data_IF_091632065103
#
_entry.id   IF_091632065103
#
_cell.length_a   1.000
_cell.length_b   1.000
_cell.length_c   1.000
_cell.angle_alpha   90.00
_cell.angle_beta   90.00
_cell.angle_gamma   90.00
#
_symmetry.space_group_name_H-M   'P 1'
#
loop_
_entity.id
_entity.type
_entity.pdbx_description
1 polymer ?
#
# COMPACT_ATOMS: atom_id res chain seq x y z
N UNK A 1 6.34 -33.35 -29.99
CA UNK A 1 5.34 -33.65 -29.98
C UNK A 1 4.72 -34.05 -28.18
N UNK A 2 5.52 -35.02 -27.87
CA UNK A 2 6.19 -34.89 -26.68
C UNK A 2 6.35 -34.14 -25.45
N UNK A 3 7.53 -33.38 -26.06
CA UNK A 3 8.44 -32.07 -25.38
C UNK A 3 7.45 -30.76 -25.82
N UNK A 4 6.78 -30.59 -26.47
CA UNK A 4 5.60 -29.55 -26.35
C UNK A 4 4.77 -29.34 -25.60
N UNK A 5 4.17 -30.40 -25.43
CA UNK A 5 2.98 -30.54 -24.06
C UNK A 5 3.32 -30.57 -23.07
N UNK A 6 4.80 -31.14 -22.76
CA UNK A 6 5.19 -30.76 -21.07
C UNK A 6 6.01 -28.83 -20.83
N UNK A 7 6.19 -28.54 -21.83
CA UNK A 7 6.78 -27.31 -22.08
C UNK A 7 5.32 -26.51 -21.69
N UNK A 8 3.87 -26.67 -22.39
CA UNK A 8 2.69 -26.36 -22.06
C UNK A 8 2.59 -26.27 -20.42
N UNK A 9 3.08 -27.15 -20.12
CA UNK A 9 2.13 -28.04 -18.77
C UNK A 9 2.94 -27.56 -17.73
N UNK A 10 4.71 -26.68 -17.92
CA UNK A 10 5.29 -26.24 -17.25
C UNK A 10 4.55 -24.28 -17.33
N UNK A 11 4.50 -24.16 -18.22
CA UNK A 11 3.85 -22.51 -18.06
C UNK A 11 2.89 -22.28 -17.52
N UNK A 12 1.77 -23.42 -17.51
CA UNK A 12 0.91 -23.47 -16.64
C UNK A 12 0.88 -23.16 -15.38
N UNK A 13 1.61 -24.06 -14.83
CA UNK A 13 2.31 -24.58 -13.33
C UNK A 13 2.75 -22.76 -12.70
N UNK A 14 3.73 -22.24 -13.92
CA UNK A 14 4.19 -21.20 -13.27
C UNK A 14 3.30 -19.79 -13.29
N UNK A 15 2.03 -19.64 -13.48
CA UNK A 15 0.88 -18.34 -13.84
C UNK A 15 0.56 -18.63 -12.59
N UNK A 16 0.34 -20.08 -11.85
CA UNK A 16 -0.85 -20.08 -10.54
C UNK A 16 0.02 -19.61 -9.25
N UNK A 17 1.65 -19.09 -9.20
CA UNK A 17 2.46 -18.92 -8.49
C UNK A 17 2.02 -17.45 -7.96
N UNK A 18 1.64 -16.32 -9.05
CA UNK A 18 1.64 -15.03 -8.72
C UNK A 18 0.32 -14.27 -8.07
N UNK A 19 -0.15 -15.45 -7.52
CA UNK A 19 -1.74 -15.08 -7.45
C UNK A 19 -2.24 -14.00 -5.75
N UNK A 20 -0.99 -13.76 -4.35
CA UNK A 20 -1.71 -13.77 -3.68
C UNK A 20 -0.99 -12.30 -2.59
N UNK A 21 -0.09 -12.19 -2.79
CA UNK A 21 0.84 -11.45 -1.93
C UNK A 21 1.63 -10.38 -2.74
N UNK A 22 2.12 -9.02 -1.96
CA UNK A 22 2.69 -8.27 -3.11
C UNK A 22 4.43 -9.26 -3.10
N UNK A 23 5.12 -8.92 -4.58
CA UNK A 23 6.08 -9.47 -4.27
C UNK A 23 7.37 -8.62 -3.65
N UNK A 24 8.54 -9.69 -3.36
CA UNK A 24 9.81 -8.64 -2.56
C UNK A 24 10.01 -7.18 -3.42
N UNK A 25 10.15 -7.81 -4.40
CA UNK A 25 10.37 -6.48 -5.73
C UNK A 25 9.61 -5.66 -5.31
N UNK A 26 8.28 -5.60 -5.29
CA UNK A 26 7.30 -4.53 -4.92
C UNK A 26 7.56 -3.86 -3.66
N UNK A 27 8.13 -4.73 -2.95
CA UNK A 27 8.14 -4.44 -1.30
C UNK A 27 9.40 -3.39 -1.27
N UNK A 28 10.17 -3.88 -2.24
CA UNK A 28 11.56 -2.85 -2.52
C UNK A 28 11.08 -1.46 -2.37
N UNK A 29 10.31 -2.03 -4.21
CA UNK A 29 10.01 -0.58 -4.61
C UNK A 29 9.18 0.66 -3.74
N UNK A 30 8.48 0.33 -3.06
CA UNK A 30 7.32 0.72 -1.93
C UNK A 30 8.03 1.16 -0.78
N UNK A 31 9.39 0.56 -0.33
CA UNK A 31 9.88 0.88 1.11
C UNK A 31 10.67 2.71 0.82
N UNK A 32 9.89 3.21 2.00
CA UNK A 32 10.38 4.79 2.43
C UNK A 32 9.44 5.67 1.32
N UNK A 33 8.42 4.80 0.47
CA UNK A 33 7.93 5.96 -0.29
C UNK A 33 6.85 6.62 0.45
N UNK A 34 6.60 8.30 0.09
CA UNK A 34 5.64 9.12 0.93
C UNK A 34 4.44 9.52 0.62
N UNK A 35 3.68 8.93 1.39
CA UNK A 35 2.41 9.10 0.79
C UNK A 35 1.85 10.39 1.37
N UNK A 36 1.18 11.32 0.08
CA UNK A 36 1.10 12.35 -0.20
C UNK A 36 -0.53 12.48 -0.36
N UNK A 37 -1.02 13.26 0.42
CA UNK A 37 -2.79 13.46 -0.19
C UNK A 37 -3.00 14.48 -1.53
N UNK A 38 -4.09 14.11 -1.89
CA UNK A 38 -4.78 15.09 -2.77
C UNK A 38 -4.04 16.53 -3.03
N UNK A 39 -4.77 17.06 -1.83
CA UNK A 39 -4.21 18.53 -1.23
C UNK A 39 -2.54 19.12 -0.84
N UNK A 40 -1.81 17.92 -0.98
CA UNK A 40 -0.28 17.98 -0.91
C UNK A 40 0.05 17.53 1.04
N UNK A 41 -1.00 17.16 1.93
CA UNK A 41 -0.28 17.28 2.94
C UNK A 41 0.23 15.87 2.44
N UNK A 42 1.54 15.67 3.58
CA UNK A 42 1.90 14.31 4.09
C UNK A 42 1.59 13.68 5.20
N UNK A 43 1.29 12.37 4.79
CA UNK A 43 0.51 11.37 5.66
C UNK A 43 1.27 10.35 6.18
N UNK A 44 2.74 10.44 5.77
CA UNK A 44 3.54 9.63 6.67
C UNK A 44 4.33 8.78 5.59
N UNK A 45 4.67 7.28 6.07
CA UNK A 45 5.83 6.91 4.88
C UNK A 45 5.72 5.24 5.14
N UNK A 46 5.38 4.85 3.68
CA UNK A 46 5.24 2.80 3.82
C UNK A 46 6.71 2.59 4.11
N UNK A 47 7.05 2.48 5.48
CA UNK A 47 8.33 1.87 5.79
C UNK A 47 7.98 1.21 7.12
N UNK A 48 9.04 0.23 7.85
CA UNK A 48 9.02 -0.61 9.22
C UNK A 48 8.79 0.46 10.20
N UNK A 49 8.29 -0.56 11.33
CA UNK A 49 7.53 0.18 12.63
C UNK A 49 8.55 0.77 13.38
N UNK A 50 10.04 0.96 12.89
CA UNK A 50 10.57 1.77 14.15
C UNK A 50 10.82 3.02 13.34
N UNK A 51 10.61 3.15 11.58
CA UNK A 51 11.02 4.54 10.97
C UNK A 51 10.04 5.81 11.70
N UNK A 52 10.70 6.71 11.84
CA UNK A 52 10.10 8.09 12.88
C UNK A 52 8.83 8.45 11.40
N UNK A 53 8.46 8.26 10.63
CA UNK A 53 7.33 8.66 9.55
C UNK A 53 6.50 7.98 9.10
N UNK A 54 7.10 6.64 9.60
CA UNK A 54 6.03 5.35 9.18
C UNK A 54 4.54 5.69 9.78
N UNK A 55 3.74 4.84 8.45
CA UNK A 55 2.22 4.73 9.25
C UNK A 55 1.81 3.29 10.10
N UNK A 56 3.43 2.79 10.52
CA UNK A 56 3.33 1.30 11.08
C UNK A 56 3.72 1.58 12.52
N UNK A 57 4.28 2.74 12.63
CA UNK A 57 4.55 3.48 14.15
C UNK A 57 3.88 4.03 14.95
N UNK A 58 3.85 2.94 15.56
CA UNK A 58 2.54 3.46 16.29
C UNK A 58 2.74 4.76 17.44
N UNK A 59 4.19 4.92 17.80
CA UNK A 59 4.73 6.27 18.53
C UNK A 59 4.58 7.36 17.28
N UNK A 60 4.73 7.37 15.86
CA UNK A 60 4.55 8.47 15.04
C UNK A 60 3.66 9.13 14.92
N UNK A 61 3.22 10.61 14.50
CA UNK A 61 1.78 11.09 14.68
C UNK A 61 1.24 10.76 13.18
N UNK A 62 2.36 9.91 12.44
CA UNK A 62 1.66 9.12 11.19
C UNK A 62 0.78 7.83 11.64
N UNK A 63 1.45 6.99 12.66
CA UNK A 63 1.16 5.93 12.86
C UNK A 63 0.19 5.51 13.90
N UNK A 64 -0.58 6.82 14.46
CA UNK A 64 -1.63 6.57 15.63
C UNK A 64 -2.87 7.19 15.19
N UNK A 65 -3.54 5.95 16.28
CA UNK A 65 -5.12 6.55 15.62
C UNK A 65 -5.46 7.94 16.15
N UNK A 66 -4.50 8.72 16.29
CA UNK A 66 -5.32 10.31 17.20
C UNK A 66 -4.82 10.76 16.66
N UNK A 67 -3.72 11.40 16.02
CA UNK A 67 -3.26 12.25 15.14
C UNK A 67 -3.92 12.56 14.23
N UNK A 68 -4.82 14.20 13.51
CA UNK A 68 -5.55 14.29 12.49
C UNK A 68 -4.30 14.07 11.31
N UNK A 69 -2.67 13.89 11.32
CA UNK A 69 -2.42 13.61 10.02
C UNK A 69 -2.16 12.10 9.51
N UNK A 70 -3.02 11.12 10.34
CA UNK A 70 -2.56 9.78 10.35
C UNK A 70 -4.09 8.85 9.55
N UNK A 71 -3.51 8.19 8.72
CA UNK A 71 -4.44 7.20 7.95
C UNK A 71 -5.35 6.26 8.97
N UNK A 72 -4.88 6.34 9.48
CA UNK A 72 -5.53 5.35 11.16
C UNK A 72 -6.63 6.36 12.03
N UNK A 73 -6.39 7.27 12.05
CA UNK A 73 -7.32 7.89 12.72
C UNK A 73 -9.02 8.45 11.65
N UNK A 74 -10.16 7.12 12.32
CA UNK A 74 -11.29 7.18 11.79
C UNK A 74 -12.08 8.11 11.49
N UNK A 75 -11.63 9.65 12.54
CA UNK A 75 -12.72 10.63 12.45
C UNK A 75 -11.98 11.57 11.60
N UNK A 76 -10.77 11.46 10.80
CA UNK A 76 -10.58 12.43 10.29
C UNK A 76 -11.02 12.09 8.59
N UNK A 77 -10.47 13.25 7.97
CA UNK A 77 -10.62 12.99 6.32
C UNK A 77 -9.95 11.61 5.41
N UNK A 78 -8.76 11.38 6.43
CA UNK A 78 -8.26 10.18 5.33
C UNK A 78 -8.25 9.17 6.12
N UNK A 79 -9.05 8.84 7.64
CA UNK A 79 -9.53 7.74 7.84
C UNK A 79 -10.58 7.23 7.89
N UNK A 80 -11.67 7.69 7.20
CA UNK A 80 -12.83 8.02 7.07
C UNK A 80 -13.23 6.91 5.70
N UNK A 81 -13.89 5.68 6.25
CA UNK A 81 -13.86 5.15 4.90
C UNK A 81 -15.40 5.88 4.18
N UNK A 82 -16.00 6.51 4.15
CA UNK A 82 -16.85 7.70 3.57
C UNK A 82 -16.29 8.29 2.48
N UNK A 83 -15.34 9.15 2.53
CA UNK A 83 -13.83 10.15 2.48
C UNK A 83 -13.53 10.33 1.02
N UNK A 84 -13.97 10.77 -0.14
CA UNK A 84 -13.62 10.53 -1.26
C UNK A 84 -11.79 10.66 -1.55
N UNK A 85 -11.52 10.87 -0.17
CA UNK A 85 -9.89 11.08 -0.39
C UNK A 85 -9.10 10.08 0.54
N UNK A 86 -9.80 9.13 1.29
CA UNK A 86 -9.29 8.21 1.95
C UNK A 86 -8.72 7.02 1.64
N UNK A 87 -7.63 6.30 1.60
CA UNK A 87 -6.94 5.12 1.30
C UNK A 87 -7.96 3.72 1.66
N UNK A 88 -9.00 3.86 2.34
CA UNK A 88 -9.94 3.37 3.44
C UNK A 88 -11.31 3.17 2.38
N UNK A 89 -11.93 3.84 1.75
CA UNK A 89 -13.25 4.12 0.91
C UNK A 89 -12.86 3.32 -0.50
N UNK A 90 -13.40 2.07 -0.87
CA UNK A 90 -13.12 1.83 -2.18
C UNK A 90 -13.67 2.90 -2.80
N UNK A 91 -14.54 3.54 -2.95
CA UNK A 91 -15.51 4.54 -4.24
C UNK A 91 -14.75 5.90 -3.79
N UNK A 92 -13.16 5.94 -3.41
CA UNK A 92 -12.73 7.34 -3.13
C UNK A 92 -12.21 7.83 -4.77
N UNK A 93 -12.66 8.79 -5.02
CA UNK A 93 -11.92 9.50 -6.34
C UNK A 93 -10.33 9.83 -6.69
N UNK A 94 -10.00 10.23 -5.01
CA UNK A 94 -8.31 10.84 -5.04
C UNK A 94 -7.69 10.37 -3.78
N UNK A 95 -7.88 8.97 -3.90
CA UNK A 95 -6.79 8.14 -2.87
C UNK A 95 -5.77 8.91 -2.89
N UNK A 96 -4.87 8.79 -1.65
CA UNK A 96 -3.60 9.41 -1.40
C UNK A 96 -2.73 8.59 -2.67
N UNK A 97 -1.68 9.65 -3.13
CA UNK A 97 -0.74 8.94 -4.14
C UNK A 97 0.74 7.96 -3.01
N UNK A 98 1.59 7.68 -3.61
CA UNK A 98 2.25 7.05 -3.47
C UNK A 98 3.68 7.70 -4.35
N UNK A 99 4.69 8.62 -3.23
CA UNK A 99 6.11 8.67 -4.00
C UNK A 99 7.29 8.37 -3.42
N UNK A 100 8.24 8.38 -4.43
CA UNK A 100 9.37 7.98 -4.01
C UNK A 100 10.50 8.04 -5.14
N UNK A 101 12.02 9.09 -4.36
CA UNK A 101 12.62 9.49 -5.79
C UNK A 101 12.10 10.28 -6.70
N UNK A 102 10.80 11.03 -6.19
CA UNK A 102 10.37 12.64 -7.17
C UNK A 102 9.57 11.47 -8.30
N UNK A 103 9.18 10.41 -7.94
CA UNK A 103 7.98 9.40 -9.06
C UNK A 103 6.94 8.78 -8.19
N UNK A 104 6.01 8.78 -9.00
CA UNK A 104 4.73 8.08 -8.69
C UNK A 104 4.79 6.61 -8.62
N UNK A 105 4.83 6.03 -7.03
CA UNK A 105 4.89 4.38 -7.38
C UNK A 105 3.65 3.73 -7.28
N UNK A 106 2.68 4.56 -7.03
CA UNK A 106 1.34 3.70 -6.48
C UNK A 106 0.27 4.50 -6.04
N UNK A 107 -0.55 3.99 -5.65
CA UNK A 107 -1.88 4.82 -5.01
C UNK A 107 -2.16 4.01 -3.63
N UNK A 108 -2.52 4.60 -2.01
CA UNK A 108 -2.92 3.88 -0.88
C UNK A 108 -4.81 4.10 -1.26
N UNK A 109 -4.62 2.97 -1.29
CA UNK A 109 -6.63 2.07 -1.78
C UNK A 109 -6.65 1.05 -1.61
N UNK A 110 -7.54 0.49 -0.90
CA UNK A 110 -8.56 -0.55 -0.60
C UNK A 110 -8.77 -0.58 -2.29
N UNK A 111 -9.36 -0.30 -3.20
CA UNK A 111 -9.52 -0.12 -4.62
C UNK A 111 -8.76 -1.60 -5.50
N UNK A 112 -8.77 -2.22 -5.07
CA UNK A 112 -8.18 -3.89 -5.75
C UNK A 112 -8.02 -3.24 -7.20
N UNK A 113 -9.00 -2.85 -7.99
CA UNK A 113 -9.14 -2.87 -9.64
C UNK A 113 -8.58 -1.57 -9.75
N UNK A 114 -7.77 -0.34 -9.47
CA UNK A 114 -7.13 0.82 -9.22
C UNK A 114 -5.70 0.05 -10.00
N UNK A 115 -5.53 0.89 -11.10
CA UNK A 115 -4.21 0.05 -11.26
C UNK A 115 -2.70 0.88 -10.11
N UNK A 116 -1.32 -0.15 -9.90
CA UNK A 116 -0.62 0.43 -8.65
C UNK A 116 -1.36 0.29 -7.35
N UNK A 117 -2.46 -0.26 -7.28
CA UNK A 117 -3.23 0.09 -5.74
C UNK A 117 -2.45 -0.79 -4.71
N UNK A 118 -1.88 -0.20 -3.71
CA UNK A 118 -1.34 -0.70 -2.45
C UNK A 118 -2.63 -0.58 -1.56
N UNK A 119 -2.71 -2.15 -0.73
CA UNK A 119 -3.43 -1.56 -0.05
C UNK A 119 -2.86 -1.55 1.22
N UNK A 120 -3.66 -0.31 2.20
CA UNK A 120 -2.81 -0.01 3.67
C UNK A 120 -3.50 -0.99 4.56
N UNK A 121 -4.23 -2.26 4.47
CA UNK A 121 -4.81 -2.84 5.41
C UNK A 121 -3.34 -4.07 5.43
N UNK A 122 -2.90 -4.57 4.31
CA UNK A 122 -2.22 -5.81 4.10
C UNK A 122 -0.59 -5.73 3.68
N UNK A 123 -0.48 -4.05 3.21
CA UNK A 123 0.87 -4.08 2.77
C UNK A 123 1.89 -3.91 3.67
N UNK A 124 1.65 -3.59 5.07
CA UNK A 124 2.67 -3.49 6.15
C UNK A 124 2.92 -5.28 6.42
N UNK A 125 2.20 -6.07 6.56
CA UNK A 125 2.01 -7.42 6.89
C UNK A 125 3.33 -7.91 5.69
N UNK A 126 2.49 -7.74 4.46
CA UNK A 126 3.27 -8.40 3.62
C UNK A 126 4.59 -8.24 2.98
N UNK A 127 5.15 -6.54 3.66
CA UNK A 127 6.16 -6.34 2.96
C UNK A 127 7.27 -6.22 4.99
N UNK A 128 6.49 -6.80 5.61
CA UNK A 128 7.22 -7.34 7.07
C UNK A 128 7.34 -5.83 7.90
N UNK A 129 6.62 -4.78 7.54
CA UNK A 129 7.03 -3.47 7.79
C UNK A 129 5.90 -3.44 9.65
N UNK A 130 4.48 -3.98 9.50
CA UNK A 130 3.75 -4.13 10.54
C UNK A 130 3.97 -5.23 11.58
N UNK A 131 3.89 -4.89 12.98
CA UNK A 131 3.85 -5.91 13.85
C UNK A 131 2.52 -6.86 13.53
N UNK A 132 2.78 -7.58 13.47
CA UNK A 132 1.57 -9.19 13.72
C UNK A 132 0.83 -8.83 14.60
#
# INVERSE_FOLDING_TARGET
MKKLLLLLSLLLVTNSIFSESLSSYRCFELEGAKIIAEDGTFLGTLDDSYSADSIFNDYSDHGTDYSADSIWNEYSDWGNDYSSISPFNEYAADPPILIKDGEVVGKLTVKSYEIDAVDPNTVGKDCGWADQ
#
